data_IF_223703425299
#
_entry.id   IF_223703425299
#
_cell.length_a   1.000
_cell.length_b   1.000
_cell.length_c   1.000
_cell.angle_alpha   90.00
_cell.angle_beta   90.00
_cell.angle_gamma   90.00
#
_symmetry.space_group_name_H-M   'P 1'
#
loop_
_entity.id
_entity.type
_entity.pdbx_description
1 polymer ?
#
# COMPACT_ATOMS: atom_id res chain seq x y z
N UNK A 1 12.46 4.92 19.45
CA UNK A 1 11.91 4.13 18.14
C UNK A 1 10.83 3.26 18.12
N UNK A 2 9.90 2.67 18.93
CA UNK A 2 8.84 1.92 19.54
C UNK A 2 7.16 2.83 18.99
N UNK A 3 7.28 3.96 18.66
CA UNK A 3 5.99 4.32 18.41
C UNK A 3 6.00 3.90 16.83
N UNK A 4 6.87 3.64 16.04
CA UNK A 4 6.15 3.66 14.53
C UNK A 4 5.34 1.71 14.53
N UNK A 5 6.00 1.16 15.83
CA UNK A 5 5.79 -0.66 15.53
C UNK A 5 3.89 -0.54 16.43
N UNK A 6 3.83 0.13 17.19
CA UNK A 6 2.41 0.66 17.79
C UNK A 6 1.21 0.85 16.55
N UNK A 7 1.56 1.75 16.03
CA UNK A 7 0.51 2.43 15.34
C UNK A 7 0.03 1.33 14.20
N UNK A 8 0.97 0.78 13.96
CA UNK A 8 0.76 -0.72 12.62
C UNK A 8 -0.07 -1.39 13.24
N UNK A 9 -0.47 -1.68 14.65
CA UNK A 9 -1.16 -3.01 15.26
C UNK A 9 -1.99 -2.76 15.74
N UNK A 10 -3.25 -1.20 15.94
CA UNK A 10 -4.81 -1.57 16.56
C UNK A 10 -5.79 -0.99 15.56
N UNK A 11 -5.48 -1.07 14.16
CA UNK A 11 -6.91 -0.82 13.35
C UNK A 11 -6.92 -2.19 12.40
N UNK A 12 -5.93 -3.19 12.83
CA UNK A 12 -5.15 -4.04 11.25
C UNK A 12 -5.85 -5.87 11.62
N UNK A 13 -6.46 -6.46 12.47
CA UNK A 13 -6.99 -7.30 12.18
C UNK A 13 -7.94 -7.92 11.63
N UNK A 14 -9.22 -6.89 11.46
CA UNK A 14 -10.35 -7.32 10.16
C UNK A 14 -9.49 -6.99 8.41
N UNK A 15 -9.37 -5.74 8.85
CA UNK A 15 -8.39 -5.34 7.21
C UNK A 15 -8.29 -6.46 6.72
N UNK A 16 -6.50 -7.17 7.52
CA UNK A 16 -5.46 -8.42 7.19
C UNK A 16 -5.90 -9.71 6.64
N UNK A 17 -7.41 -10.04 7.22
CA UNK A 17 -8.21 -11.29 6.98
C UNK A 17 -8.51 -11.17 5.80
N UNK A 18 -8.88 -10.13 5.27
CA UNK A 18 -9.20 -10.49 3.88
C UNK A 18 -8.27 -11.12 2.60
N UNK A 19 -7.17 -11.29 3.26
CA UNK A 19 -5.75 -11.46 2.70
C UNK A 19 -4.87 -13.05 2.59
N UNK A 20 -5.75 -13.59 3.74
CA UNK A 20 -5.39 -15.15 4.33
C UNK A 20 -4.70 -15.24 5.35
N UNK A 21 -4.72 -16.42 5.34
CA UNK A 21 -3.49 -17.16 7.12
C UNK A 21 -2.24 -16.87 6.44
N UNK A 22 -1.66 -17.39 5.59
CA UNK A 22 -0.79 -17.16 4.83
C UNK A 22 -0.17 -15.79 5.06
N UNK A 23 -1.12 -14.39 4.74
CA UNK A 23 -0.39 -13.07 4.46
C UNK A 23 -0.07 -12.61 5.87
N UNK A 24 -0.77 -13.24 6.72
CA UNK A 24 -0.67 -13.25 8.41
C UNK A 24 0.80 -13.84 9.03
N UNK A 25 1.03 -14.84 8.37
CA UNK A 25 2.38 -15.10 8.21
C UNK A 25 3.25 -14.63 7.66
N UNK A 26 3.04 -14.26 6.66
CA UNK A 26 3.95 -13.41 5.73
C UNK A 26 4.63 -12.37 6.42
N UNK A 27 3.65 -10.96 7.19
CA UNK A 27 3.39 -10.36 7.91
C UNK A 27 4.52 -9.90 9.05
N UNK A 28 4.34 -11.54 9.82
CA UNK A 28 5.09 -11.78 10.68
C UNK A 28 6.51 -12.22 10.55
N UNK A 29 6.95 -12.67 9.57
CA UNK A 29 8.40 -12.82 8.88
C UNK A 29 8.86 -11.44 8.41
N UNK A 30 8.07 -10.71 7.96
CA UNK A 30 8.91 -9.11 7.89
C UNK A 30 8.59 -8.47 8.95
N UNK A 31 8.08 -8.62 10.00
CA UNK A 31 8.10 -7.89 11.16
C UNK A 31 9.68 -8.36 11.90
N UNK A 32 9.45 -9.70 12.09
CA UNK A 32 10.70 -10.38 12.75
C UNK A 32 12.44 -10.25 11.80
N UNK A 33 11.93 -9.48 10.69
CA UNK A 33 13.53 -9.62 9.99
C UNK A 33 13.43 -7.44 9.74
N UNK A 34 12.33 -6.94 10.26
CA UNK A 34 12.71 -5.49 10.42
C UNK A 34 13.00 -5.54 11.82
N UNK A 35 12.76 -6.04 12.95
CA UNK A 35 13.44 -6.33 14.18
C UNK A 35 14.50 -6.64 14.04
N UNK A 36 14.82 -7.17 13.27
CA UNK A 36 16.63 -7.69 13.03
C UNK A 36 17.08 -6.66 12.61
N UNK A 37 16.50 -5.78 12.02
CA UNK A 37 17.83 -4.48 11.01
C UNK A 37 17.93 -4.92 9.75
N UNK A 38 17.07 -5.94 9.33
CA UNK A 38 17.38 -6.76 8.08
C UNK A 38 17.43 -5.74 6.54
N UNK A 39 16.25 -5.29 6.87
CA UNK A 39 15.95 -3.99 5.68
C UNK A 39 16.66 -2.85 6.10
N UNK A 40 16.68 -1.73 5.52
CA UNK A 40 17.22 -0.71 5.34
C UNK A 40 15.95 0.50 5.50
N UNK A 41 14.86 0.24 5.39
CA UNK A 41 13.71 0.58 6.00
C UNK A 41 12.14 -0.74 5.39
N UNK A 42 11.49 -0.04 6.69
CA UNK A 42 10.31 -1.00 7.34
C UNK A 42 9.33 -0.96 5.36
N UNK A 43 9.16 -2.25 5.08
CA UNK A 43 8.11 -2.67 3.81
C UNK A 43 6.86 -1.63 3.95
N UNK A 44 6.54 -1.30 3.49
CA UNK A 44 5.16 -0.48 3.48
C UNK A 44 3.99 -1.69 2.26
N UNK A 45 2.98 -2.53 3.37
CA UNK A 45 2.15 -3.46 2.70
C UNK A 45 1.48 -3.98 3.39
N UNK A 46 0.36 -4.98 3.24
CA UNK A 46 -0.44 -4.63 1.96
C UNK A 46 -0.72 -3.27 1.74
N UNK A 47 -0.96 -2.81 0.19
CA UNK A 47 -0.97 -1.46 0.43
C UNK A 47 -2.57 -1.17 0.33
N UNK A 48 -3.51 -2.39 0.41
CA UNK A 48 -4.69 -2.27 1.08
C UNK A 48 -4.69 -1.88 2.17
N UNK A 49 -3.90 -2.14 3.03
CA UNK A 49 -3.97 -1.95 4.55
C UNK A 49 -3.98 -0.41 5.19
N UNK A 50 -3.23 0.68 3.99
CA UNK A 50 -3.55 2.15 4.15
C UNK A 50 -4.55 3.05 3.62
N UNK A 51 -5.34 1.88 2.90
CA UNK A 51 -6.43 3.19 1.93
C UNK A 51 -7.55 2.52 2.79
N UNK A 52 -8.18 3.39 2.85
CA UNK A 52 -9.75 3.64 2.85
C UNK A 52 -10.66 4.19 2.23
N UNK A 53 -11.81 4.17 1.90
CA UNK A 53 -12.97 4.59 1.47
C UNK A 53 -14.07 5.02 2.18
N UNK A 54 -14.42 6.20 2.33
CA UNK A 54 -15.28 6.62 3.31
C UNK A 54 -16.66 5.89 2.73
N UNK A 55 -16.66 6.79 1.68
CA UNK A 55 -18.43 6.14 0.64
C UNK A 55 -18.14 5.52 0.34
N UNK A 56 -19.64 4.09 0.92
CA UNK A 56 -20.08 3.06 0.29
C UNK A 56 -20.04 2.47 -0.88
N UNK A 57 -20.74 3.60 -1.87
CA UNK A 57 -20.74 3.84 -3.28
C UNK A 57 -19.47 3.31 -4.06
N UNK A 58 -18.73 3.83 -3.63
CA UNK A 58 -17.20 3.75 -4.27
C UNK A 58 -16.26 2.55 -3.79
N UNK A 59 -16.73 1.49 -2.99
CA UNK A 59 -15.70 0.67 -2.20
C UNK A 59 -15.63 -0.20 -3.68
N UNK A 60 -16.52 -0.80 -3.93
CA UNK A 60 -16.70 -1.63 -5.13
C UNK A 60 -15.67 -1.02 -6.49
N UNK A 61 -15.70 0.08 -6.91
CA UNK A 61 -15.13 0.64 -7.54
C UNK A 61 -13.39 0.90 -7.81
N UNK A 62 -13.14 1.29 -6.60
CA UNK A 62 -12.20 1.91 -6.00
C UNK A 62 -10.99 -0.32 -5.79
N UNK A 63 -12.15 -0.89 -5.15
CA UNK A 63 -11.35 -2.23 -5.36
C UNK A 63 -10.96 -2.77 -6.44
N UNK A 64 -11.92 -2.56 -7.50
CA UNK A 64 -11.78 -3.35 -8.89
C UNK A 64 -10.39 -2.64 -9.32
N UNK A 65 -10.55 -1.44 -9.20
CA UNK A 65 -9.18 -0.64 -10.07
C UNK A 65 -8.14 -0.84 -9.59
N UNK A 66 -8.35 -1.22 -8.24
CA UNK A 66 -6.36 -1.72 -7.30
C UNK A 66 -6.37 -2.91 -7.42
N UNK A 67 -7.38 -3.94 -7.41
CA UNK A 67 -7.43 -4.94 -7.29
C UNK A 67 -5.71 -5.47 -7.25
N UNK A 68 -5.11 -5.87 -8.29
CA UNK A 68 -4.00 -6.36 -8.07
C UNK A 68 -2.72 -5.13 -7.42
N UNK A 69 -2.89 -4.37 -7.02
CA UNK A 69 -2.14 -3.57 -6.16
C UNK A 69 -2.30 -3.80 -4.65
N UNK A 70 -3.45 -3.99 -4.32
CA UNK A 70 -3.60 -3.85 -2.76
C UNK A 70 -3.20 -5.32 -2.66
N UNK A 71 -2.59 -6.11 -2.46
CA UNK A 71 -1.93 -6.78 -1.74
C UNK A 71 -0.21 -6.82 -2.08
N UNK A 72 -0.10 -5.79 -3.17
CA UNK A 72 1.28 -4.95 -3.15
C UNK A 72 1.88 -4.20 -1.53
N UNK A 73 3.57 -4.54 -2.22
CA UNK A 73 4.31 -3.91 -1.15
C UNK A 73 5.37 -2.80 -1.77
N UNK A 74 5.51 -2.02 -1.10
CA UNK A 74 6.18 -0.95 -1.43
C UNK A 74 7.74 -0.84 -0.63
N UNK A 75 8.59 -0.87 -0.92
CA UNK A 75 10.45 -1.06 -0.95
C UNK A 75 10.67 0.46 -1.11
N UNK A 76 12.10 0.07 -0.03
CA UNK A 76 12.57 1.52 -0.05
C UNK A 76 14.09 1.45 -1.09
N UNK A 77 14.32 0.02 -1.51
CA UNK A 77 15.15 -0.23 -2.71
C UNK A 77 14.94 -1.75 -2.75
N UNK A 78 15.93 -2.05 -3.96
CA UNK A 78 16.44 -3.88 -4.73
C UNK A 78 16.63 -4.77 -3.48
N UNK A 79 17.44 -4.07 -3.03
CA UNK A 79 18.21 -5.23 -1.62
C UNK A 79 17.35 -5.13 -0.80
N UNK A 80 16.50 -4.55 -0.51
CA UNK A 80 14.73 -4.36 0.32
C UNK A 80 14.15 -5.54 -0.38
N UNK A 81 13.65 -5.06 -2.04
CA UNK A 81 12.85 -5.97 -2.95
C UNK A 81 13.58 -7.52 -2.61
N UNK A 82 14.53 -7.74 -3.06
CA UNK A 82 15.43 -9.07 -3.02
C UNK A 82 15.05 -9.76 -1.59
N UNK A 83 15.12 -9.39 -0.45
CA UNK A 83 14.86 -9.86 0.74
C UNK A 83 13.61 -10.50 1.09
N UNK A 84 12.42 -9.16 0.58
CA UNK A 84 11.32 -9.60 0.54
C UNK A 84 10.53 -10.42 -0.32
N UNK A 85 11.28 -10.51 -1.93
CA UNK A 85 11.23 -11.78 -2.23
C UNK A 85 11.66 -13.31 -1.79
N UNK A 86 12.96 -13.25 -1.69
CA UNK A 86 13.15 -14.29 -0.62
C UNK A 86 12.59 -14.67 0.82
N UNK A 87 11.59 -14.08 1.40
CA UNK A 87 10.72 -14.42 2.49
C UNK A 87 8.82 -14.90 1.98
N UNK A 88 8.91 -14.22 0.74
CA UNK A 88 8.16 -14.68 0.35
C UNK A 88 7.46 -15.43 -0.80
N UNK A 89 8.96 -16.09 -1.12
CA UNK A 89 9.47 -18.04 -1.58
C UNK A 89 8.86 -19.19 -0.32
N UNK A 90 9.09 -18.48 0.71
CA UNK A 90 8.30 -19.51 1.81
C UNK A 90 6.77 -19.75 1.74
N UNK A 91 6.30 -18.52 1.25
CA UNK A 91 4.49 -18.70 1.22
C UNK A 91 4.50 -19.24 -0.46
N UNK A 92 3.98 -20.02 -1.07
CA UNK A 92 4.00 -20.48 -2.58
C UNK A 92 2.24 -20.01 -2.26
N UNK A 93 1.43 -20.78 -1.49
CA UNK A 93 -0.12 -20.06 -1.27
C UNK A 93 -0.05 -18.60 -1.47
N UNK A 94 0.32 -17.69 -1.15
CA UNK A 94 0.03 -16.87 -1.56
C UNK A 94 -0.15 -16.21 -2.78
N UNK A 95 -1.14 -16.06 -2.85
CA UNK A 95 -1.86 -15.40 -4.46
C UNK A 95 -0.48 -14.48 -5.22
N UNK A 96 -0.20 -13.77 -6.23
CA UNK A 96 0.83 -13.00 -6.68
C UNK A 96 0.82 -11.74 -5.95
N UNK A 97 1.60 -11.13 -5.53
CA UNK A 97 2.00 -9.82 -4.91
C UNK A 97 3.02 -9.36 -5.87
N UNK A 98 3.18 -7.86 -5.96
CA UNK A 98 4.25 -7.09 -6.69
C UNK A 98 4.51 -6.35 -5.24
N UNK A 99 6.00 -5.95 -5.78
CA UNK A 99 6.89 -5.80 -4.95
C UNK A 99 7.30 -4.45 -5.82
N UNK A 100 6.85 -3.28 -5.40
CA UNK A 100 7.47 -2.31 -5.96
C UNK A 100 8.36 -1.09 -5.94
N UNK A 101 9.66 -0.94 -6.02
CA UNK A 101 10.54 -0.65 -5.32
C UNK A 101 10.80 0.92 -5.56
N UNK A 102 10.56 1.76 -4.48
CA UNK A 102 10.72 3.10 -4.86
C UNK A 102 10.90 4.02 -3.19
N UNK A 103 11.89 5.04 -4.02
CA UNK A 103 12.79 5.96 -2.68
C UNK A 103 11.61 6.24 -1.57
N UNK A 104 11.47 5.79 -0.49
CA UNK A 104 10.92 6.80 1.05
C UNK A 104 10.77 7.76 0.92
N UNK A 105 9.74 8.95 0.64
CA UNK A 105 10.01 10.61 0.53
C UNK A 105 8.79 10.59 1.67
N UNK A 106 8.87 10.61 3.13
CA UNK A 106 7.56 11.13 3.65
C UNK A 106 6.86 12.50 3.21
N UNK A 107 7.40 13.81 2.61
CA UNK A 107 6.46 14.19 2.01
C UNK A 107 5.69 13.62 0.59
N UNK A 108 4.11 14.04 0.68
CA UNK A 108 3.50 13.77 -0.17
C UNK A 108 4.10 14.64 -1.37
N UNK A 109 3.62 14.21 -2.76
CA UNK A 109 3.90 14.82 -3.68
C UNK A 109 2.79 16.19 -3.96
N UNK A 110 3.13 16.97 -4.52
CA UNK A 110 2.20 18.23 -4.97
C UNK A 110 1.97 18.26 -6.22
N UNK A 111 0.73 17.41 -6.69
CA UNK A 111 0.01 17.26 -7.59
C UNK A 111 -1.18 18.21 -8.08
N UNK A 112 -1.06 19.13 -7.19
CA UNK A 112 -1.53 20.80 -8.16
C UNK A 112 -1.81 21.10 -9.41
N UNK A 113 -0.57 20.84 -9.95
CA UNK A 113 -0.32 20.85 -11.68
C UNK A 113 -0.74 19.58 -12.34
N UNK A 114 -0.67 18.63 -12.29
CA UNK A 114 -1.27 17.23 -12.96
C UNK A 114 -2.29 16.73 -12.53
N UNK A 115 -3.20 17.49 -11.57
CA UNK A 115 -4.63 17.29 -11.03
C UNK A 115 -5.39 17.73 -12.19
N UNK A 116 -6.29 16.20 -13.01
CA UNK A 116 -7.53 16.66 -14.02
C UNK A 116 -8.13 17.63 -13.15
N UNK A 117 -8.28 18.53 -13.63
CA UNK A 117 -9.50 19.83 -12.86
C UNK A 117 -11.12 18.79 -13.52
N UNK A 118 -11.51 18.86 -12.57
CA UNK A 118 -13.44 18.08 -13.02
C UNK A 118 -14.21 18.73 -12.39
N UNK A 119 -15.06 19.38 -13.68
CA UNK A 119 -16.34 20.65 -13.65
C UNK A 119 -17.62 19.77 -12.43
N UNK A 120 -17.78 20.22 -11.77
CA UNK A 120 -19.25 20.03 -11.29
C UNK A 120 -20.21 19.08 -11.65
N UNK A 121 -20.07 17.87 -11.32
CA UNK A 121 -21.26 16.73 -11.32
C UNK A 121 -20.23 15.74 -12.80
N UNK A 122 -19.08 16.08 -13.66
CA UNK A 122 -18.38 15.29 -14.52
C UNK A 122 -17.76 13.85 -14.10
N UNK A 123 -17.70 13.98 -12.70
CA UNK A 123 -17.07 12.57 -11.60
C UNK A 123 -16.48 12.59 -10.74
N UNK A 124 -15.65 11.92 -10.31
CA UNK A 124 -14.36 12.01 -8.93
C UNK A 124 -13.20 11.41 -9.92
N UNK A 125 -12.53 11.89 -8.93
CA UNK A 125 -10.88 11.70 -9.16
C UNK A 125 -11.10 10.35 -8.13
N UNK A 126 -10.15 9.54 -8.26
CA UNK A 126 -10.04 8.15 -7.20
C UNK A 126 -9.29 8.69 -5.87
N UNK A 127 -8.13 9.93 -6.04
CA UNK A 127 -7.87 10.76 -5.03
C UNK A 127 -8.68 10.78 -4.09
N UNK A 128 -9.95 12.02 -4.35
CA UNK A 128 -10.54 12.51 -4.02
C UNK A 128 -11.67 11.83 -3.18
N UNK A 129 -11.61 10.39 -3.29
CA UNK A 129 -12.71 9.48 -3.27
C UNK A 129 -11.82 8.26 -1.78
N UNK A 130 -11.03 8.31 -1.92
CA UNK A 130 -9.87 7.53 -1.20
C UNK A 130 -9.19 8.50 -0.10
N UNK A 131 -8.98 7.89 1.22
CA UNK A 131 -7.90 8.25 2.20
C UNK A 131 -6.74 7.75 2.25
N UNK A 132 -5.39 7.43 2.27
CA UNK A 132 -4.56 7.06 2.24
C UNK A 132 -3.26 7.43 3.50
N UNK A 133 -3.18 6.71 4.52
CA UNK A 133 -2.88 7.04 5.49
C UNK A 133 -0.77 6.90 6.04
N UNK A 134 -0.25 6.26 4.49
CA UNK A 134 0.87 6.58 4.26
C UNK A 134 1.58 6.98 3.17
N UNK A 135 2.09 8.35 3.01
CA UNK A 135 2.64 9.16 1.93
C UNK A 135 3.60 8.04 1.01
N UNK A 136 4.55 7.15 1.22
CA UNK A 136 5.11 6.51 0.71
C UNK A 136 4.30 5.66 -0.22
N UNK A 137 3.28 4.96 0.65
CA UNK A 137 2.02 4.55 0.13
C UNK A 137 1.36 5.55 -1.03
N UNK A 138 0.94 6.95 -0.96
CA UNK A 138 0.19 7.56 -1.51
C UNK A 138 0.83 7.83 -2.64
N UNK A 139 2.50 8.16 -2.53
CA UNK A 139 3.27 8.73 -3.68
C UNK A 139 3.14 7.38 -4.46
N UNK A 140 3.20 6.51 -4.17
CA UNK A 140 3.42 4.96 -5.01
C UNK A 140 2.30 4.97 -5.92
N UNK A 141 0.74 4.53 -5.40
CA UNK A 141 -0.09 5.08 -6.00
C UNK A 141 -0.57 5.89 -7.13
N UNK A 142 0.44 7.59 -6.82
CA UNK A 142 0.31 8.31 -7.80
C UNK A 142 1.10 7.61 -9.18
N UNK A 143 2.13 7.59 -8.50
CA UNK A 143 3.48 7.24 -9.88
C UNK A 143 2.22 5.74 -10.81
N UNK A 144 2.04 4.96 -9.86
CA UNK A 144 1.85 3.36 -10.90
C UNK A 144 0.74 3.72 -11.02
N UNK A 145 -0.47 4.53 -10.76
CA UNK A 145 -1.92 3.95 -10.89
C UNK A 145 -2.66 5.72 -11.57
N UNK A 146 -1.77 6.40 -12.02
CA UNK A 146 -2.10 7.96 -12.05
C UNK A 146 -3.74 8.34 -11.85
N UNK A 147 -2.98 8.38 -10.46
CA UNK A 147 -4.70 8.58 -9.34
C UNK A 147 -5.20 10.01 -9.71
N UNK A 148 -4.59 10.76 -10.42
CA UNK A 148 -5.10 11.88 -11.36
C UNK A 148 -6.25 11.87 -12.10
N UNK A 149 -5.89 10.19 -12.79
CA UNK A 149 -7.44 9.92 -14.16
C UNK A 149 -8.50 9.81 -13.28
N UNK A 150 -9.50 10.12 -14.05
CA UNK A 150 -11.25 10.38 -13.82
C UNK A 150 -11.64 9.27 -13.72
N UNK A 151 -12.88 9.08 -13.12
CA UNK A 151 -13.82 7.93 -12.67
C UNK A 151 -15.15 7.72 -13.26
#
# INVERSE_FOLDING_TARGET
MENQISKYRNATKDKLSVYGPSMSQFLKDIENSTRQKRFSAIPRGPIGHFIEVPQQKYRETVENILEGFLPSFVVNNDQDRILLMKLKKKYPNLRPIQFITAEFVDQLYDISNGCVQISEGEGELLIDIMRVSDPVVMNCLIDHKKMSELL
#
